data_IF_709537172575
#
_entry.id   IF_709537172575
#
_cell.length_a   1.000
_cell.length_b   1.000
_cell.length_c   1.000
_cell.angle_alpha   90.00
_cell.angle_beta   90.00
_cell.angle_gamma   90.00
#
_symmetry.space_group_name_H-M   'P 1'
#
loop_
_entity.id
_entity.type
_entity.pdbx_description
1 polymer ?
#
# COMPACT_ATOMS: atom_id res chain seq x y z
N UNK A 1 -12.05 4.57 1.76
CA UNK A 1 -11.34 4.37 2.72
C UNK A 1 -10.57 5.49 1.90
N UNK A 2 -9.97 6.47 3.25
CA UNK A 2 -9.27 7.47 3.12
C UNK A 2 -7.69 7.00 3.14
N UNK A 3 -6.57 8.05 3.04
CA UNK A 3 -5.08 7.63 3.27
C UNK A 3 -4.56 8.67 3.37
N UNK A 4 -3.29 9.37 3.92
CA UNK A 4 -2.55 10.10 3.91
C UNK A 4 -1.01 10.08 4.42
N UNK A 5 -0.63 10.57 2.92
CA UNK A 5 0.48 10.77 3.38
C UNK A 5 1.41 11.61 3.92
N UNK A 6 2.69 11.27 4.66
CA UNK A 6 3.32 12.09 5.58
C UNK A 6 4.87 11.66 5.11
N UNK A 7 5.76 12.98 4.69
CA UNK A 7 7.44 12.52 4.41
C UNK A 7 8.00 12.77 6.09
N UNK A 8 8.47 12.10 6.49
CA UNK A 8 9.36 11.93 7.58
C UNK A 8 11.16 11.74 6.93
N UNK A 9 11.65 12.88 6.77
CA UNK A 9 12.56 12.79 6.63
C UNK A 9 12.87 11.93 5.03
N UNK A 10 13.50 11.13 4.50
CA UNK A 10 13.86 10.37 3.27
C UNK A 10 12.83 9.61 3.41
N UNK A 11 11.85 9.01 4.27
CA UNK A 11 10.65 7.83 4.20
C UNK A 11 9.52 8.29 4.35
N UNK A 12 8.63 8.06 3.98
CA UNK A 12 7.18 8.15 3.50
C UNK A 12 5.90 7.50 4.53
N UNK A 13 5.57 8.03 5.81
CA UNK A 13 4.63 7.34 6.02
C UNK A 13 3.41 7.47 5.36
N UNK A 14 2.55 6.43 5.24
CA UNK A 14 0.89 6.67 5.05
C UNK A 14 -0.06 6.41 5.23
N UNK A 15 -0.64 6.95 6.16
CA UNK A 15 -1.64 6.69 7.62
C UNK A 15 -2.74 6.36 6.51
N UNK A 16 -3.66 5.01 6.45
CA UNK A 16 -4.69 4.80 6.34
C UNK A 16 -5.82 5.03 8.05
N UNK A 17 -7.00 5.38 7.38
CA UNK A 17 -7.59 5.98 8.55
C UNK A 17 -9.44 5.11 8.45
N UNK A 18 -9.97 4.34 9.43
CA UNK A 18 -10.50 3.49 9.31
C UNK A 18 -10.51 1.97 9.50
N UNK A 19 -9.08 1.43 9.60
CA UNK A 19 -8.44 0.05 9.51
C UNK A 19 -9.72 -0.81 9.86
N UNK A 20 -9.73 -1.65 8.71
CA UNK A 20 -10.99 -2.70 8.86
C UNK A 20 -9.93 -4.12 8.54
N UNK A 21 -10.28 -4.92 7.80
CA UNK A 21 -9.58 -6.53 7.82
C UNK A 21 -8.81 -5.94 6.57
N UNK A 22 -8.91 -5.35 5.83
CA UNK A 22 -8.92 -4.64 4.23
C UNK A 22 -7.31 -4.29 3.90
N UNK A 23 -7.05 -3.49 5.52
CA UNK A 23 -5.66 -2.56 5.22
C UNK A 23 -4.52 -3.67 5.41
N UNK A 24 -4.63 -4.93 5.52
CA UNK A 24 -3.30 -5.68 5.44
C UNK A 24 -3.18 -6.26 4.43
N UNK A 25 -4.37 -6.48 3.53
CA UNK A 25 -4.25 -6.31 2.43
C UNK A 25 -4.06 -5.78 1.10
N UNK A 26 -3.90 -4.49 1.62
CA UNK A 26 -3.51 -3.41 0.86
C UNK A 26 -1.55 -3.52 1.59
N UNK A 27 -1.12 -3.43 2.39
CA UNK A 27 -0.06 -3.93 2.92
C UNK A 27 0.52 -5.00 1.88
N UNK A 28 -0.10 -5.90 1.98
CA UNK A 28 0.24 -7.22 1.11
C UNK A 28 0.59 -6.20 0.16
N UNK A 29 -0.14 -6.15 -0.62
CA UNK A 29 -0.57 -6.17 -2.10
C UNK A 29 0.91 -4.69 -2.44
N UNK A 30 0.94 -3.79 -1.44
CA UNK A 30 2.38 -2.81 -1.35
C UNK A 30 3.64 -3.17 -1.48
N UNK A 31 3.47 -4.25 -0.81
CA UNK A 31 4.76 -5.13 -0.84
C UNK A 31 5.03 -5.98 -1.52
N UNK A 32 3.89 -6.91 -2.27
CA UNK A 32 3.69 -7.31 -3.42
C UNK A 32 4.42 -6.83 -4.49
N UNK A 33 3.94 -5.39 -4.48
CA UNK A 33 4.05 -4.45 -6.05
C UNK A 33 5.65 -4.27 -5.70
N UNK A 34 6.03 -3.93 -4.71
CA UNK A 34 7.79 -4.23 -4.66
C UNK A 34 8.57 -5.03 -4.84
N UNK A 35 7.73 -6.32 -4.77
CA UNK A 35 8.77 -7.42 -5.24
C UNK A 35 8.11 -8.09 -6.78
N UNK A 36 7.18 -7.45 -7.58
CA UNK A 36 6.61 -8.25 -8.75
C UNK A 36 7.41 -7.29 -9.79
N UNK A 37 8.21 -6.52 -9.83
CA UNK A 37 8.59 -5.97 -10.76
C UNK A 37 8.09 -4.79 -11.41
N UNK A 38 8.22 -3.67 -11.33
CA UNK A 38 7.93 -2.21 -12.53
C UNK A 38 6.65 -2.32 -13.27
N UNK A 39 5.55 -3.29 -13.52
CA UNK A 39 4.57 -2.69 -14.05
C UNK A 39 3.00 -2.61 -13.31
N UNK A 40 3.26 -3.38 -11.59
CA UNK A 40 1.83 -2.66 -11.18
C UNK A 40 1.43 -1.58 -10.74
N UNK A 41 2.28 -0.12 -10.58
CA UNK A 41 1.99 0.95 -11.17
C UNK A 41 2.43 1.93 -11.58
N UNK A 42 1.54 2.79 -12.18
CA UNK A 42 1.83 3.69 -13.35
C UNK A 42 2.95 4.74 -13.28
N UNK A 43 3.25 4.78 -11.94
CA UNK A 43 4.59 6.32 -11.24
C UNK A 43 5.35 5.03 -11.25
N UNK A 44 5.78 4.23 -11.15
CA UNK A 44 6.76 3.10 -10.86
C UNK A 44 7.39 3.41 -9.76
N UNK A 45 6.84 4.11 -8.84
CA UNK A 45 7.60 4.44 -6.87
C UNK A 45 7.62 3.17 -6.55
N UNK A 46 7.16 2.33 -6.79
CA UNK A 46 7.11 0.75 -5.44
C UNK A 46 8.50 0.01 -5.66
N UNK A 47 9.09 0.44 -7.29
CA UNK A 47 10.49 -0.27 -7.58
C UNK A 47 11.15 0.48 -6.61
N UNK A 48 11.41 1.50 -6.58
CA UNK A 48 12.14 2.33 -5.42
C UNK A 48 11.95 2.36 -4.04
N UNK A 49 10.89 1.28 -3.02
CA UNK A 49 10.75 0.70 -2.20
C UNK A 49 12.12 0.00 -1.82
N UNK A 50 12.71 0.08 -0.63
CA UNK A 50 13.46 -0.34 -0.16
C UNK A 50 13.00 -1.88 0.94
N UNK A 51 12.51 -0.60 1.88
CA UNK A 51 11.61 -1.44 2.99
C UNK A 51 10.28 -0.93 3.32
N UNK A 52 9.16 -1.79 4.14
CA UNK A 52 8.32 -1.56 4.31
C UNK A 52 7.63 -1.90 4.97
N UNK A 53 7.11 -1.33 6.41
CA UNK A 53 6.93 -1.87 7.38
C UNK A 53 5.88 -1.10 7.64
N UNK A 54 4.75 -1.93 8.62
CA UNK A 54 3.52 -1.30 9.50
C UNK A 54 3.34 -1.29 10.49
N UNK A 55 2.78 -0.28 11.10
CA UNK A 55 2.36 -0.17 12.33
C UNK A 55 1.30 0.19 12.51
N UNK A 56 0.55 -0.32 13.60
CA UNK A 56 -0.89 -0.21 13.94
C UNK A 56 -0.75 1.42 14.90
N UNK A 57 -1.41 2.46 14.80
CA UNK A 57 -1.42 4.12 15.50
C UNK A 57 -2.78 4.00 15.90
N UNK A 58 -3.43 3.18 16.74
CA UNK A 58 -4.54 3.41 17.25
C UNK A 58 -5.92 2.90 16.77
N UNK A 59 -6.32 3.56 15.22
CA UNK A 59 -7.36 3.08 14.47
C UNK A 59 -7.03 3.28 13.47
N UNK A 60 -5.72 3.87 13.01
CA UNK A 60 -5.24 3.74 11.87
C UNK A 60 -4.07 2.78 11.68
N UNK A 61 -3.84 2.36 10.15
CA UNK A 61 -2.65 1.49 9.81
C UNK A 61 -2.10 2.37 9.41
N UNK A 62 -0.38 2.46 10.03
CA UNK A 62 0.73 3.09 9.35
C UNK A 62 1.93 2.30 8.35
N UNK A 63 1.93 2.62 7.18
CA UNK A 63 2.55 2.18 6.45
C UNK A 63 3.91 2.90 6.48
N UNK A 64 5.06 2.53 6.90
CA UNK A 64 6.54 3.37 6.92
C UNK A 64 7.05 2.60 5.60
N UNK A 65 7.39 3.58 4.43
CA UNK A 65 7.93 2.95 3.14
C UNK A 65 9.27 3.83 2.82
N UNK A 66 10.26 3.11 3.38
CA UNK A 66 11.63 3.63 3.24
C UNK A 66 12.20 3.22 1.17
N UNK A 67 12.86 4.67 0.83
CA UNK A 67 13.55 4.19 -0.09
C UNK A 67 14.62 2.98 -0.67
N UNK A 68 15.47 2.93 -1.29
CA UNK A 68 16.41 2.03 -1.56
C UNK A 68 17.61 3.05 -1.29
N UNK A 69 19.14 2.68 -0.68
CA UNK A 69 20.19 3.67 -0.79
C UNK A 69 20.10 4.43 -2.22
N UNK A 70 20.34 5.99 -1.89
CA UNK A 70 20.56 6.65 -3.07
C UNK A 70 19.69 6.93 -3.74
N UNK A 71 17.96 6.65 -3.75
CA UNK A 71 16.72 6.98 -4.32
C UNK A 71 15.81 7.43 -3.73
N UNK A 72 15.10 8.65 -4.02
CA UNK A 72 14.29 9.12 -2.97
C UNK A 72 12.50 8.83 -4.09
N UNK A 73 11.71 8.28 -2.54
CA UNK A 73 10.27 7.86 -2.84
C UNK A 73 9.27 9.38 -3.36
N UNK A 74 8.76 9.99 -4.42
CA UNK A 74 7.47 10.67 -4.56
C UNK A 74 6.22 10.36 -3.78
N UNK A 75 6.21 11.16 -3.14
CA UNK A 75 4.69 12.03 -2.17
C UNK A 75 3.48 11.38 -3.42
N UNK A 76 3.41 11.84 -4.45
CA UNK A 76 2.31 11.66 -5.64
C UNK A 76 2.78 10.45 -5.73
N UNK A 77 3.77 10.20 -6.72
CA UNK A 77 4.03 8.97 -7.31
C UNK A 77 3.51 7.56 -6.36
N UNK A 78 4.00 7.83 -4.78
CA UNK A 78 2.98 6.66 -4.05
C UNK A 78 1.81 6.83 -3.92
N UNK A 79 1.06 7.54 -3.78
CA UNK A 79 -0.20 8.08 -4.05
C UNK A 79 -0.73 7.41 -4.97
N UNK A 80 -0.50 7.87 -6.46
CA UNK A 80 -0.89 6.99 -7.26
C UNK A 80 -0.68 5.54 -7.62
N UNK A 81 0.42 4.83 -6.62
CA UNK A 81 0.47 3.39 -6.54
C UNK A 81 -0.49 2.81 -5.61
N UNK A 82 -0.53 3.93 -4.61
CA UNK A 82 -2.04 3.60 -3.54
C UNK A 82 -3.00 3.21 -4.17
N UNK A 83 -3.52 4.39 -4.93
CA UNK A 83 -4.73 4.69 -5.48
C UNK A 83 -5.25 3.38 -6.34
N UNK A 84 -4.23 2.85 -7.08
CA UNK A 84 -4.34 2.02 -8.41
C UNK A 84 -4.36 0.56 -7.64
N UNK A 85 -3.29 0.35 -6.35
CA UNK A 85 -3.99 -0.75 -5.50
C UNK A 85 -5.10 -1.08 -4.76
N UNK A 86 -5.60 0.16 -4.49
CA UNK A 86 -6.56 0.27 -3.53
C UNK A 86 -7.66 0.07 -4.63
N UNK A 87 -8.00 0.48 -5.83
CA UNK A 87 -8.75 0.02 -7.41
C UNK A 87 -8.74 -0.89 -7.43
N UNK A 88 -7.56 -1.60 -7.47
CA UNK A 88 -7.41 -3.68 -8.01
C UNK A 88 -8.08 -4.54 -6.62
N UNK A 89 -7.84 -4.04 -5.31
CA UNK A 89 -8.24 -4.51 -4.17
C UNK A 89 -10.49 -4.44 -4.35
N UNK A 90 -10.35 -3.17 -4.34
CA UNK A 90 -11.99 -3.29 -4.88
C UNK A 90 -12.33 -3.28 -5.85
N UNK A 91 -11.76 -4.44 -6.90
CA UNK A 91 -12.24 -4.80 -8.31
C UNK A 91 -11.98 -6.27 -7.93
N UNK A 92 -11.49 -6.89 -7.08
CA UNK A 92 -11.13 -7.85 -6.69
C UNK A 92 -11.49 -8.67 -4.82
N UNK A 93 -12.73 -8.17 -4.45
CA UNK A 93 -13.55 -8.84 -3.45
C UNK A 93 -12.84 -9.95 -3.65
N UNK A 94 -11.92 -10.46 -2.56
CA UNK A 94 -11.85 -12.08 -2.26
C UNK A 94 -13.02 -12.65 -2.25
N UNK A 95 -14.10 -13.28 -3.26
CA UNK A 95 -14.54 -14.31 -3.29
C UNK A 95 -15.00 -14.87 -1.29
N UNK A 96 -16.19 -14.19 -1.63
CA UNK A 96 -16.84 -14.57 -0.05
C UNK A 96 -17.65 -16.21 -0.79
N UNK A 97 -16.56 -17.05 -0.27
CA UNK A 97 -16.74 -18.56 -0.60
C UNK A 97 -17.89 -19.24 0.54
N UNK A 98 -19.54 -18.75 0.34
CA UNK A 98 -20.29 -19.41 0.82
C UNK A 98 -20.60 -20.88 0.01
N UNK A 99 -19.78 -21.75 0.93
CA UNK A 99 -20.73 -23.16 -0.49
C UNK A 99 -22.53 -23.31 -0.27
N UNK A 100 -23.38 -22.85 -1.34
CA UNK A 100 -24.20 -23.33 -1.57
C UNK A 100 -24.42 -25.38 -1.14
N UNK A 101 -24.64 -25.84 0.26
CA UNK A 101 -25.26 -26.51 0.48
C UNK A 101 -26.35 -26.95 -0.03
N UNK A 102 -26.78 -27.92 -1.37
CA UNK A 102 -28.07 -28.62 -1.39
C UNK A 102 -27.46 -29.78 -2.84
#
# INVERSE_FOLDING_TARGET
MGFRIERQGNELLVRIVNATRDEQDVFDRVCACRSTSWWSCPSGECAKIGACDTRRDGDATVLALTPRPGEALSATGVEECLRYVLAEAARSPASEAVPPER
#
